data_IF_721147786589
#
_entry.id   IF_721147786589
#
_cell.length_a   1.000
_cell.length_b   1.000
_cell.length_c   1.000
_cell.angle_alpha   90.00
_cell.angle_beta   90.00
_cell.angle_gamma   90.00
#
_symmetry.space_group_name_H-M   'P 1'
#
loop_
_entity.id
_entity.type
_entity.pdbx_description
1 polymer ?
#
# COMPACT_ATOMS: atom_id res chain seq x y z
N UNK A 1 -13.08 -7.65 -22.61
CA UNK A 1 -13.04 -6.68 -21.83
C UNK A 1 -13.94 -5.88 -20.97
N UNK A 2 -15.07 -5.95 -20.75
CA UNK A 2 -15.95 -5.44 -19.69
C UNK A 2 -15.82 -6.53 -18.48
N UNK A 3 -16.26 -7.93 -18.34
CA UNK A 3 -15.46 -8.98 -17.27
C UNK A 3 -14.15 -8.09 -16.83
N UNK A 4 -13.23 -7.86 -17.19
CA UNK A 4 -11.98 -7.38 -16.74
C UNK A 4 -12.30 -6.20 -15.97
N UNK A 5 -12.54 -5.36 -16.06
CA UNK A 5 -13.46 -4.29 -15.68
C UNK A 5 -14.35 -4.60 -14.22
N UNK A 6 -14.77 -5.59 -14.28
CA UNK A 6 -15.84 -5.89 -13.25
C UNK A 6 -15.05 -6.94 -11.81
N UNK A 7 -14.01 -7.51 -12.53
CA UNK A 7 -13.27 -7.57 -11.21
C UNK A 7 -12.48 -6.86 -10.72
N UNK A 8 -13.45 -6.82 -9.17
CA UNK A 8 -12.68 -5.60 -8.44
C UNK A 8 -10.90 -5.48 -8.05
N UNK A 9 -10.78 -4.65 -8.57
CA UNK A 9 -9.45 -4.37 -8.16
C UNK A 9 -9.02 -3.65 -6.96
N UNK A 10 -8.39 -4.29 -5.96
CA UNK A 10 -8.19 -3.89 -4.68
C UNK A 10 -7.63 -2.31 -5.44
N UNK A 11 -7.80 -1.45 -4.06
CA UNK A 11 -6.88 -0.06 -4.70
C UNK A 11 -5.73 0.06 -3.56
N UNK A 12 -4.71 0.29 -4.33
CA UNK A 12 -3.55 0.87 -4.04
C UNK A 12 -3.09 2.28 -3.64
N UNK A 13 -2.57 2.21 -2.48
CA UNK A 13 -2.24 3.85 -2.74
C UNK A 13 -0.73 3.61 -3.12
N UNK A 14 -0.22 5.17 -3.80
CA UNK A 14 1.29 5.20 -3.75
C UNK A 14 1.85 6.69 -3.31
N UNK A 15 2.74 6.64 -2.72
CA UNK A 15 3.60 8.11 -1.95
C UNK A 15 4.76 8.14 -2.59
N UNK A 16 4.74 9.13 -3.60
CA UNK A 16 6.28 9.38 -4.23
C UNK A 16 6.66 10.95 -3.40
N UNK A 17 7.80 10.53 -2.90
CA UNK A 17 8.43 11.72 -2.35
C UNK A 17 9.63 12.03 -3.22
N UNK A 18 9.87 12.87 -3.26
CA UNK A 18 10.62 13.65 -4.07
C UNK A 18 11.71 14.96 -2.91
N UNK A 19 12.65 15.57 -3.66
CA UNK A 19 13.11 16.72 -2.84
C UNK A 19 12.85 18.19 -2.77
N UNK A 20 11.64 18.17 -4.04
CA UNK A 20 11.02 19.18 -4.63
C UNK A 20 9.13 19.26 -4.36
N UNK A 21 9.06 18.26 -3.67
CA UNK A 21 7.65 17.81 -3.27
C UNK A 21 7.08 16.14 -3.54
N UNK A 22 5.81 16.22 -2.98
CA UNK A 22 5.26 15.06 -2.96
C UNK A 22 4.13 15.10 -3.49
N UNK A 23 3.84 13.53 -3.89
CA UNK A 23 2.53 13.34 -4.82
C UNK A 23 2.02 12.30 -4.03
N UNK A 24 0.36 12.13 -3.88
CA UNK A 24 -0.19 11.24 -3.27
C UNK A 24 -0.86 10.99 -4.54
N UNK A 25 -1.26 9.46 -4.29
CA UNK A 25 -2.18 8.90 -6.26
C UNK A 25 -2.54 7.55 -5.61
N UNK A 26 -4.08 6.80 -6.00
CA UNK A 26 -3.85 5.72 -6.25
C UNK A 26 -3.92 5.03 -7.69
N UNK A 27 -4.02 3.54 -7.52
CA UNK A 27 -4.08 2.77 -8.32
C UNK A 27 -4.80 1.78 -8.18
N UNK A 28 -6.07 1.76 -9.13
CA UNK A 28 -7.14 0.80 -9.07
C UNK A 28 -7.09 0.20 -10.76
N UNK A 29 -6.53 -0.92 -10.65
CA UNK A 29 -6.59 -1.90 -11.65
C UNK A 29 -6.05 -1.28 -13.21
N UNK A 30 -6.18 -0.81 -13.96
CA UNK A 30 -5.51 -0.04 -15.39
C UNK A 30 -5.58 1.69 -14.59
N UNK A 31 -6.74 2.23 -13.66
CA UNK A 31 -7.24 3.72 -13.67
C UNK A 31 -6.19 3.81 -12.73
N UNK A 32 -5.33 5.01 -12.84
CA UNK A 32 -4.58 5.72 -12.49
C UNK A 32 -5.41 7.44 -11.70
N UNK A 33 -5.44 7.56 -10.18
CA UNK A 33 -6.10 8.39 -9.64
C UNK A 33 -4.98 9.34 -8.93
N UNK A 34 -4.39 10.78 -9.34
CA UNK A 34 -3.64 11.61 -8.22
C UNK A 34 -4.90 12.76 -7.17
N UNK A 35 -4.65 12.59 -6.09
CA UNK A 35 -5.17 12.71 -4.82
C UNK A 35 -4.45 13.79 -4.85
N UNK A 36 -3.65 14.34 -4.44
CA UNK A 36 -2.70 15.15 -3.78
C UNK A 36 -1.24 15.66 -4.38
N UNK A 37 -1.09 16.75 -4.75
CA UNK A 37 0.22 17.06 -5.05
C UNK A 37 0.86 18.21 -4.17
N UNK A 38 1.89 18.49 -3.37
CA UNK A 38 2.26 20.12 -3.18
C UNK A 38 4.00 19.82 -3.54
N UNK A 39 4.35 20.70 -3.59
CA UNK A 39 6.11 21.21 -3.41
C UNK A 39 6.50 21.74 -2.25
N UNK A 40 7.16 21.43 -2.05
CA UNK A 40 8.72 22.08 -1.01
C UNK A 40 9.74 22.44 -1.33
N UNK A 41 10.31 23.99 -0.87
CA UNK A 41 11.69 24.28 -1.01
C UNK A 41 12.74 23.79 0.26
N UNK A 42 13.08 22.74 -0.14
CA UNK A 42 14.45 22.36 0.48
C UNK A 42 15.49 23.22 0.48
N UNK A 43 16.08 23.44 1.68
CA UNK A 43 17.70 23.70 1.48
C UNK A 43 18.76 22.71 0.88
N UNK A 44 19.25 23.38 0.09
CA UNK A 44 20.40 22.60 -0.49
C UNK A 44 21.82 22.07 -0.22
N UNK A 45 22.11 20.80 -0.04
CA UNK A 45 23.32 20.85 0.51
C UNK A 45 24.64 21.84 0.36
N UNK A 46 24.85 22.66 1.18
CA UNK A 46 25.97 23.87 0.64
C UNK A 46 27.55 22.97 1.16
N UNK A 47 28.53 23.23 0.53
CA UNK A 47 29.81 22.61 0.28
C UNK A 47 30.77 23.36 0.64
N UNK A 48 30.46 24.79 1.07
CA UNK A 48 31.09 25.64 1.39
C UNK A 48 31.17 26.22 3.29
N UNK A 49 32.47 25.24 3.47
CA UNK A 49 32.40 25.50 4.88
C UNK A 49 32.72 26.80 5.82
N UNK A 50 32.33 27.35 6.89
CA UNK A 50 32.51 28.41 7.70
C UNK A 50 31.71 28.17 9.15
N UNK A 51 32.14 28.79 10.26
CA UNK A 51 30.78 28.97 11.04
C UNK A 51 29.97 28.61 11.26
N UNK A 52 28.80 29.62 9.86
CA UNK A 52 28.01 29.33 9.68
C UNK A 52 27.52 27.67 9.39
N UNK A 53 28.40 26.70 8.68
CA UNK A 53 28.29 25.68 8.25
C UNK A 53 27.18 24.48 9.05
N UNK A 54 27.79 24.69 10.09
CA UNK A 54 26.74 24.14 11.71
C UNK A 54 25.70 24.24 11.46
N UNK A 55 25.27 25.56 11.69
CA UNK A 55 23.85 26.05 11.62
C UNK A 55 22.74 25.89 10.36
N UNK A 56 23.48 26.16 9.12
CA UNK A 56 22.77 25.60 7.81
C UNK A 56 22.84 24.28 8.20
N UNK A 57 23.43 22.64 8.53
CA UNK A 57 23.32 21.44 8.70
C UNK A 57 21.88 21.56 9.17
N UNK A 58 21.74 21.86 10.71
CA UNK A 58 20.93 22.04 11.51
C UNK A 58 19.50 22.03 10.98
N UNK A 59 19.75 23.51 10.75
CA UNK A 59 18.31 23.95 9.31
C UNK A 59 17.50 22.82 8.70
N UNK A 60 19.24 22.35 7.56
CA UNK A 60 18.68 21.42 6.19
C UNK A 60 17.75 19.92 7.51
N UNK A 61 18.34 19.71 8.49
CA UNK A 61 17.67 18.36 9.02
C UNK A 61 16.19 18.96 9.47
N UNK A 62 15.88 19.82 10.46
CA UNK A 62 14.96 20.25 10.92
C UNK A 62 13.97 20.52 9.48
N UNK A 63 14.05 21.04 8.54
CA UNK A 63 13.44 21.47 7.15
C UNK A 63 12.88 19.91 6.92
N UNK A 64 14.06 19.13 6.71
CA UNK A 64 13.28 18.18 6.43
C UNK A 64 12.68 16.97 7.12
N UNK A 65 12.77 17.04 8.49
CA UNK A 65 11.64 16.53 9.37
C UNK A 65 10.75 17.23 9.33
N UNK A 66 10.42 18.24 9.13
CA UNK A 66 9.63 19.06 9.07
C UNK A 66 8.52 18.78 7.58
N UNK A 67 9.29 18.81 6.41
CA UNK A 67 8.59 18.09 5.37
C UNK A 67 8.30 16.46 5.78
N UNK A 68 8.91 15.11 6.13
CA UNK A 68 8.32 13.89 6.10
C UNK A 68 7.34 14.19 7.27
N UNK A 69 7.10 15.02 8.13
CA UNK A 69 6.32 14.96 9.19
C UNK A 69 4.79 15.41 8.41
N UNK A 70 5.03 16.65 7.57
CA UNK A 70 3.91 17.43 6.72
C UNK A 70 3.56 16.01 5.80
N UNK A 71 4.13 15.51 5.00
CA UNK A 71 4.06 13.98 4.25
C UNK A 71 2.87 12.66 4.88
N UNK A 72 3.39 12.74 6.35
CA UNK A 72 2.44 11.67 6.90
C UNK A 72 1.44 12.22 7.34
N UNK A 73 0.80 13.73 7.62
CA UNK A 73 0.25 14.22 7.82
C UNK A 73 -1.47 13.88 6.80
N UNK A 74 -0.43 14.78 5.88
CA UNK A 74 -1.39 14.20 4.61
C UNK A 74 -1.67 12.77 3.95
N UNK A 75 -0.79 11.93 4.04
CA UNK A 75 -1.19 10.44 4.38
C UNK A 75 -1.95 10.10 4.98
N UNK A 76 -2.72 10.28 5.79
CA UNK A 76 -3.32 10.06 6.97
C UNK A 76 -4.52 10.85 6.45
N UNK A 77 -5.01 12.32 5.91
CA UNK A 77 -5.84 12.90 5.43
C UNK A 77 -6.52 12.19 4.21
N UNK A 78 -5.76 11.94 3.40
CA UNK A 78 -5.67 11.51 1.99
C UNK A 78 -6.22 9.75 2.56
N UNK A 79 -5.59 8.92 2.66
CA UNK A 79 -5.48 7.43 2.95
C UNK A 79 -6.50 6.54 3.88
N UNK A 80 -6.81 7.67 5.14
CA UNK A 80 -7.61 7.36 5.96
C UNK A 80 -8.95 7.83 5.90
N UNK A 81 -9.98 7.25 5.90
CA UNK A 81 -11.43 7.91 6.12
C UNK A 81 -12.11 7.10 6.94
N UNK A 82 -12.94 7.77 8.27
CA UNK A 82 -13.77 6.94 8.96
C UNK A 82 -12.72 6.22 9.72
N UNK A 83 -11.46 5.84 10.60
CA UNK A 83 -10.56 5.52 10.89
C UNK A 83 -10.49 4.09 10.23
N UNK A 84 -10.68 4.22 9.27
CA UNK A 84 -10.13 2.93 8.26
C UNK A 84 -9.23 3.35 7.37
N UNK A 85 -8.55 2.46 6.92
CA UNK A 85 -7.54 2.66 5.32
C UNK A 85 -8.68 2.14 4.40
N UNK A 86 -8.28 2.98 3.39
CA UNK A 86 -8.65 2.91 2.29
C UNK A 86 -8.70 1.92 0.83
N UNK A 87 -7.16 1.68 1.53
CA UNK A 87 -6.32 1.46 0.10
C UNK A 87 -6.10 -0.18 0.80
N UNK A 88 -6.27 -1.05 -0.12
CA UNK A 88 -5.18 -2.43 0.76
C UNK A 88 -4.01 -2.64 0.96
N UNK A 89 -3.09 -1.75 0.27
CA UNK A 89 -1.68 -1.68 0.40
C UNK A 89 -1.29 -0.48 0.32
N UNK A 90 0.27 -0.15 0.72
CA UNK A 90 0.41 1.24 0.22
C UNK A 90 2.23 0.90 -0.44
N UNK A 91 2.93 2.00 -1.28
CA UNK A 91 4.10 1.55 -1.74
C UNK A 91 4.59 3.34 -1.49
N UNK A 92 5.46 3.09 -0.86
CA UNK A 92 6.73 4.38 -1.02
C UNK A 92 7.10 4.42 -2.29
N UNK A 93 7.76 5.41 -2.89
CA UNK A 93 8.57 5.22 -3.69
C UNK A 93 9.17 6.99 -3.35
N UNK A 94 10.26 6.98 -4.13
CA UNK A 94 10.97 8.40 -3.77
C UNK A 94 12.69 8.08 -4.44
N UNK A 95 13.27 9.32 -4.92
CA UNK A 95 14.77 9.41 -5.09
C UNK A 95 15.47 9.91 -3.82
N UNK A 96 16.40 9.05 -3.40
CA UNK A 96 17.05 8.93 -1.84
C UNK A 96 16.00 8.57 -1.12
N UNK A 97 17.08 9.06 0.25
CA UNK A 97 16.37 8.63 1.80
C UNK A 97 15.35 8.62 2.47
N UNK A 98 15.09 9.51 1.44
CA UNK A 98 13.49 9.98 2.36
C UNK A 98 12.11 9.40 2.60
N UNK A 99 12.13 8.30 2.10
CA UNK A 99 11.40 7.20 1.90
C UNK A 99 11.12 6.04 3.15
N UNK A 100 12.82 5.87 3.54
CA UNK A 100 13.70 5.37 4.44
C UNK A 100 13.14 5.54 5.78
N UNK A 101 13.54 6.99 5.81
CA UNK A 101 13.29 8.13 7.23
C UNK A 101 11.52 8.58 7.34
N UNK A 102 10.59 8.39 6.12
CA UNK A 102 9.34 7.69 6.12
C UNK A 102 8.82 6.94 7.14
N UNK A 103 9.21 5.67 6.43
CA UNK A 103 8.90 4.48 6.99
C UNK A 103 9.34 3.88 8.30
N UNK A 104 10.58 4.88 9.08
CA UNK A 104 11.42 4.43 9.88
C UNK A 104 10.79 5.40 11.22
N UNK A 105 10.63 6.59 10.50
CA UNK A 105 9.95 7.30 11.62
C UNK A 105 8.90 6.90 12.56
N UNK A 106 8.89 7.42 13.98
CA UNK A 106 7.90 7.14 14.52
C UNK A 106 6.37 8.05 14.31
N UNK A 107 6.73 8.87 12.88
CA UNK A 107 6.57 9.96 12.43
C UNK A 107 4.78 9.41 11.92
N UNK A 108 5.32 7.91 11.07
CA UNK A 108 4.09 7.63 10.57
C UNK A 108 2.97 6.57 10.87
N UNK A 109 1.75 6.84 10.25
CA UNK A 109 0.52 6.31 11.13
C UNK A 109 0.74 4.63 10.96
N UNK A 110 0.72 4.06 12.47
CA UNK A 110 0.65 2.90 12.45
C UNK A 110 0.04 1.86 11.27
N UNK A 111 -1.21 2.43 11.67
CA UNK A 111 -2.23 1.60 10.90
C UNK A 111 -2.07 1.62 8.92
N UNK A 112 -1.44 3.02 8.60
CA UNK A 112 -0.44 2.88 7.00
C UNK A 112 0.64 2.08 7.19
N UNK A 113 1.63 1.99 7.90
CA UNK A 113 2.79 1.41 8.27
C UNK A 113 2.71 -0.02 8.16
N UNK A 114 1.73 -0.62 8.88
CA UNK A 114 1.14 -1.82 8.89
C UNK A 114 0.81 -2.61 7.76
N UNK A 115 0.47 -1.18 6.11
CA UNK A 115 -0.17 -1.47 4.88
C UNK A 115 1.23 -1.34 3.71
N UNK A 116 2.20 -0.79 4.18
CA UNK A 116 3.05 -0.60 3.48
C UNK A 116 3.49 -2.08 2.75
N UNK A 117 3.63 -2.04 1.36
CA UNK A 117 3.99 -3.54 1.14
C UNK A 117 5.41 -3.68 0.71
N UNK A 118 5.69 -2.49 -0.45
CA UNK A 118 6.87 -2.04 -0.70
C UNK A 118 7.74 -0.48 -0.56
N UNK A 119 8.90 -0.66 -0.85
CA UNK A 119 9.70 0.58 -0.83
C UNK A 119 10.33 0.29 -1.91
N UNK A 120 10.22 1.64 -2.98
CA UNK A 120 10.70 1.78 -4.46
C UNK A 120 11.67 3.05 -4.47
N UNK A 121 12.36 2.82 -5.36
CA UNK A 121 13.63 3.83 -5.62
C UNK A 121 13.26 4.20 -7.44
N UNK A 122 12.87 5.21 -7.31
CA UNK A 122 12.28 5.95 -8.48
C UNK A 122 13.54 6.87 -8.97
N UNK A 123 13.55 7.12 -9.85
CA UNK A 123 14.92 8.10 -10.58
C UNK A 123 14.20 9.69 -10.73
N UNK A 124 13.29 9.92 -10.82
CA UNK A 124 12.31 10.95 -10.52
C UNK A 124 11.54 11.46 -9.67
N UNK A 125 10.85 12.41 -9.42
CA UNK A 125 9.89 13.17 -8.39
C UNK A 125 8.64 13.26 -9.44
N UNK A 126 7.38 13.56 -8.62
CA UNK A 126 6.48 13.90 -9.40
C UNK A 126 5.50 12.62 -10.47
N UNK A 127 4.94 12.97 -11.11
CA UNK A 127 4.05 12.10 -12.56
C UNK A 127 4.84 11.08 -13.18
N UNK A 128 6.07 11.55 -13.44
CA UNK A 128 6.89 10.28 -13.93
C UNK A 128 7.61 9.25 -13.10
N UNK A 129 7.86 9.97 -11.93
CA UNK A 129 8.62 9.08 -10.69
C UNK A 129 6.89 8.00 -10.41
N UNK A 130 5.79 8.68 -10.27
CA UNK A 130 4.42 7.85 -10.23
C UNK A 130 4.43 7.06 -11.50
N UNK A 131 4.59 7.07 -12.37
CA UNK A 131 4.92 5.78 -13.79
C UNK A 131 5.73 4.51 -13.45
N UNK A 132 6.81 5.18 -13.25
CA UNK A 132 8.40 4.50 -12.75
C UNK A 132 8.07 3.45 -11.37
N UNK A 133 7.55 4.21 -10.65
CA UNK A 133 6.65 3.45 -9.29
C UNK A 133 5.97 1.97 -9.43
N UNK A 134 4.82 2.61 -10.48
CA UNK A 134 4.08 1.86 -10.86
C UNK A 134 4.81 0.44 -11.44
N UNK A 135 5.30 0.70 -12.62
CA UNK A 135 6.15 -0.48 -13.55
C UNK A 135 7.04 -1.62 -12.50
N UNK A 136 7.97 -0.60 -11.52
CA UNK A 136 8.51 -1.62 -10.31
C UNK A 136 7.83 -2.14 -9.70
N UNK A 137 6.74 -1.45 -9.06
CA UNK A 137 5.55 -2.23 -8.66
C UNK A 137 4.78 -3.28 -8.60
N UNK A 138 4.62 -3.50 -9.60
CA UNK A 138 3.65 -4.31 -10.38
C UNK A 138 3.64 -6.23 -9.95
N UNK A 139 4.70 -6.48 -9.96
CA UNK A 139 4.89 -7.82 -9.29
C UNK A 139 4.80 -7.66 -8.01
N UNK A 140 5.11 -6.93 -7.36
CA UNK A 140 4.74 -6.57 -5.69
C UNK A 140 3.33 -6.98 -5.47
N UNK A 141 2.78 -5.99 -6.13
CA UNK A 141 1.15 -5.60 -6.04
C UNK A 141 0.75 -7.13 -6.84
N UNK A 142 0.97 -7.91 -7.67
CA UNK A 142 0.61 -9.63 -8.22
C UNK A 142 0.23 -10.36 -7.15
N UNK A 143 1.65 -9.90 -6.08
CA UNK A 143 1.51 -11.19 -4.96
C UNK A 143 0.75 -10.95 -4.17
N UNK A 144 0.37 -9.83 -3.65
CA UNK A 144 -0.62 -9.35 -2.60
C UNK A 144 -2.03 -10.32 -2.78
N UNK A 145 -2.23 -9.93 -3.76
CA UNK A 145 -3.80 -11.18 -4.11
C UNK A 145 -3.54 -12.74 -3.99
N UNK A 146 -2.15 -13.39 -4.43
CA UNK A 146 -1.54 -14.47 -4.02
C UNK A 146 -1.32 -15.01 -2.51
N UNK A 147 -0.87 -13.99 -2.04
CA UNK A 147 -0.73 -13.78 -0.58
C UNK A 147 -1.64 -13.96 0.29
N UNK A 148 -2.81 -13.38 -0.17
CA UNK A 148 -4.02 -12.65 0.69
C UNK A 148 -4.89 -14.41 0.14
N UNK A 149 -4.90 -15.13 -0.96
CA UNK A 149 -5.46 -16.22 -0.95
C UNK A 149 -4.70 -17.40 -0.55
N UNK A 150 -3.55 -17.66 -0.15
CA UNK A 150 -2.78 -18.62 0.27
C UNK A 150 -3.09 -18.71 1.99
N UNK A 151 -3.35 -16.97 2.34
CA UNK A 151 -3.46 -17.05 4.08
C UNK A 151 -5.03 -17.61 3.97
N UNK A 152 -5.87 -17.17 3.29
CA UNK A 152 -7.36 -17.90 3.05
C UNK A 152 -7.27 -19.41 3.28
N UNK A 153 -6.69 -19.80 2.41
CA UNK A 153 -6.64 -21.32 2.26
C UNK A 153 -5.84 -21.63 3.65
N UNK A 154 -4.84 -21.00 3.82
CA UNK A 154 -4.03 -21.45 5.36
C UNK A 154 -5.18 -21.34 6.02
N UNK A 155 -5.89 -20.58 6.75
CA UNK A 155 -6.75 -20.50 7.50
C UNK A 155 -8.01 -21.60 7.54
N UNK A 156 -8.31 -22.08 6.52
CA UNK A 156 -9.19 -23.14 6.20
C UNK A 156 -8.62 -24.69 6.85
N UNK A 157 -6.80 -24.75 6.62
CA UNK A 157 -6.45 -25.83 6.80
C UNK A 157 -5.89 -26.06 8.15
N UNK A 158 -5.87 -24.55 8.64
CA UNK A 158 -5.21 -24.37 9.96
C UNK A 158 -6.58 -25.22 11.31
N UNK A 159 -7.98 -24.83 10.90
CA UNK A 159 -9.22 -25.38 11.48
C UNK A 159 -9.37 -26.31 11.33
N UNK A 160 -9.08 -27.78 10.01
CA UNK A 160 -8.77 -29.20 9.48
C UNK A 160 -7.95 -29.76 10.20
N UNK A 161 -6.54 -28.71 10.87
CA UNK A 161 -5.48 -29.70 11.29
C UNK A 161 -5.61 -29.41 13.20
N UNK A 162 -6.38 -28.59 13.41
CA UNK A 162 -6.37 -28.44 14.84
C UNK A 162 -8.13 -29.07 14.98
N UNK A 163 -8.97 -30.20 14.55
CA UNK A 163 -10.13 -30.41 14.39
C UNK A 163 -11.29 -29.76 15.23
N UNK A 164 -11.04 -28.38 15.14
CA UNK A 164 -12.18 -27.65 15.85
C UNK A 164 -13.60 -28.03 15.44
N UNK A 165 -14.07 -29.03 14.27
CA UNK A 165 -15.44 -28.93 13.75
C UNK A 165 -16.21 -28.12 12.71
N UNK A 166 -15.11 -27.13 13.03
CA UNK A 166 -15.10 -25.42 11.89
C UNK A 166 -14.95 -25.49 10.70
N UNK A 167 -15.33 -26.88 9.81
CA UNK A 167 -14.94 -26.69 8.16
C UNK A 167 -15.65 -27.82 7.96
N UNK A 168 -16.18 -27.33 6.59
CA UNK A 168 -17.05 -28.30 5.52
C UNK A 168 -15.98 -28.62 4.30
N UNK A 169 -16.09 -29.73 3.51
CA UNK A 169 -15.61 -29.52 2.62
C UNK A 169 -16.11 -30.50 1.50
N UNK A 170 -16.45 -30.07 0.52
CA UNK A 170 -17.61 -30.99 -0.75
C UNK A 170 -18.44 -29.91 -0.75
N UNK A 171 -19.20 -31.03 -2.18
CA UNK A 171 -20.36 -29.79 -2.62
C UNK A 171 -21.61 -30.41 -2.10
N UNK A 172 -22.18 -31.02 -1.67
CA UNK A 172 -23.51 -31.18 -0.60
C UNK A 172 -23.37 -31.24 1.08
N UNK A 173 -22.43 -31.20 1.53
CA UNK A 173 -21.94 -31.08 2.56
C UNK A 173 -22.19 -29.24 2.86
N UNK A 174 -21.82 -28.46 1.58
CA UNK A 174 -20.99 -27.27 2.25
C UNK A 174 -22.60 -26.57 1.87
N UNK A 175 -23.31 -27.02 0.80
CA UNK A 175 -24.81 -26.50 0.46
C UNK A 175 -25.64 -26.95 1.64
N UNK A 176 -25.47 -27.79 1.96
CA UNK A 176 -26.18 -28.16 3.74
C UNK A 176 -26.42 -26.90 4.90
N UNK A 177 -24.63 -26.70 4.33
CA UNK A 177 -24.27 -25.69 5.72
C UNK A 177 -24.77 -24.65 5.32
N UNK A 178 -24.96 -24.27 3.73
CA UNK A 178 -25.00 -22.77 3.58
C UNK A 178 -26.39 -22.83 3.66
N UNK A 179 -27.49 -23.77 3.39
CA UNK A 179 -28.76 -23.69 4.02
C UNK A 179 -29.01 -23.48 5.73
N UNK A 180 -28.66 -24.63 6.29
CA UNK A 180 -28.73 -23.94 7.95
C UNK A 180 -27.65 -22.83 8.63
N UNK A 181 -27.53 -21.79 7.19
CA UNK A 181 -27.15 -20.23 7.24
C UNK A 181 -26.03 -20.68 8.52
N UNK A 182 -24.88 -21.62 8.50
CA UNK A 182 -23.52 -21.48 9.85
C UNK A 182 -22.30 -21.79 8.96
N UNK A 183 -22.70 -20.90 7.84
CA UNK A 183 -21.12 -21.07 7.07
C UNK A 183 -20.75 -19.21 7.00
N UNK A 184 -19.72 -18.99 7.83
CA UNK A 184 -19.10 -17.47 7.84
C UNK A 184 -18.81 -17.12 6.50
N UNK A 185 -17.78 -17.82 6.02
CA UNK A 185 -16.53 -17.76 5.17
C UNK A 185 -16.93 -18.92 3.76
N UNK A 186 -17.40 -18.54 2.27
CA UNK A 186 -17.39 -19.68 1.63
C UNK A 186 -16.46 -19.59 0.79
N UNK A 187 -15.66 -20.04 -0.04
CA UNK A 187 -14.39 -20.59 -0.93
C UNK A 187 -14.71 -21.44 -1.47
N UNK A 188 -14.52 -20.68 -2.66
CA UNK A 188 -14.86 -21.32 -4.15
C UNK A 188 -14.11 -21.29 -5.26
N UNK A 189 -13.14 -22.50 -5.76
CA UNK A 189 -12.60 -22.36 -6.94
C UNK A 189 -13.05 -22.28 -8.38
N UNK A 190 -12.45 -21.40 -8.73
CA UNK A 190 -13.01 -20.67 -10.20
C UNK A 190 -13.21 -22.02 -11.60
N UNK A 191 -12.33 -22.84 -11.44
CA UNK A 191 -12.22 -23.81 -12.19
C UNK A 191 -13.54 -25.12 -11.89
N UNK A 192 -14.22 -24.85 -10.80
CA UNK A 192 -15.51 -26.02 -10.99
C UNK A 192 -16.54 -25.98 -12.27
N UNK A 193 -16.47 -27.29 -12.80
CA UNK A 193 -17.07 -27.41 -13.68
C UNK A 193 -18.85 -27.27 -13.39
N UNK A 194 -19.03 -26.37 -14.24
CA UNK A 194 -20.44 -25.30 -14.30
C UNK A 194 -21.38 -26.58 -14.82
N UNK A 195 -22.04 -27.55 -14.03
CA UNK A 195 -23.19 -28.10 -14.77
C UNK A 195 -24.52 -26.89 -14.79
N UNK A 196 -24.87 -26.93 -15.84
CA UNK A 196 -25.56 -25.92 -15.99
C UNK A 196 -27.39 -26.61 -16.01
#
# INVERSE_FOLDING_TARGET
>A
ALAELLESDAKFGFIVLDGNGALFATLQGSTKEVLHRFTVDLPKKHGRGGQSAMRFARLRLEKRHNYVRKVAETAVQMFITQDKVNVSGLILAGSADFKNDLATSGMFDQRLQAKVIKIVDVSYGGDNGFNQAIELSAEALTNVKFIQEKKLIGRFFDEVAQDTGKYVFGVQETLQALEMGAVELLIVFEGLPLER
#
